data_IF_845542306175
#
_entry.id   IF_845542306175
#
_cell.length_a   1.000
_cell.length_b   1.000
_cell.length_c   1.000
_cell.angle_alpha   90.00
_cell.angle_beta   90.00
_cell.angle_gamma   90.00
#
_symmetry.space_group_name_H-M   'P 1'
#
loop_
_entity.id
_entity.type
_entity.pdbx_description
1 polymer ?
#
# COMPACT_ATOMS: atom_id res chain seq x y z
N UNK A 1 7.20 6.22 6.82
CA UNK A 1 8.02 7.30 5.52
C UNK A 1 6.99 8.37 5.65
N UNK A 2 6.94 9.49 6.02
CA UNK A 2 6.16 10.95 5.55
C UNK A 2 6.10 11.02 4.21
N UNK A 3 4.74 11.72 3.37
CA UNK A 3 4.79 11.85 1.91
C UNK A 3 5.71 12.36 1.42
N UNK A 4 6.58 13.69 2.09
CA UNK A 4 7.88 14.06 1.60
C UNK A 4 9.05 13.49 1.65
N UNK A 5 9.02 12.51 2.45
CA UNK A 5 10.20 12.02 2.65
C UNK A 5 10.25 10.57 1.10
N UNK A 6 8.73 9.97 0.76
CA UNK A 6 8.69 9.51 -0.54
C UNK A 6 8.96 10.21 -1.95
N UNK A 7 8.57 11.44 -1.80
CA UNK A 7 9.01 12.51 -2.60
C UNK A 7 10.38 12.14 -3.06
N UNK A 8 11.19 12.67 -1.82
CA UNK A 8 12.59 13.04 -1.95
C UNK A 8 13.29 11.50 -2.49
N UNK A 9 12.39 10.42 -2.28
CA UNK A 9 13.34 8.55 -2.31
C UNK A 9 12.64 8.68 -4.02
N UNK A 10 11.51 9.36 -4.39
CA UNK A 10 11.26 8.59 -5.72
C UNK A 10 12.22 9.93 -6.62
N UNK A 11 12.48 11.29 -6.53
CA UNK A 11 12.95 11.96 -6.78
C UNK A 11 14.53 11.45 -7.38
N UNK A 12 14.90 10.82 -5.92
CA UNK A 12 16.34 9.97 -6.33
C UNK A 12 16.57 8.86 -7.03
N UNK A 13 15.39 8.50 -7.25
CA UNK A 13 15.38 7.02 -7.40
C UNK A 13 15.65 5.85 -6.36
N UNK A 14 15.67 6.30 -5.58
CA UNK A 14 16.01 5.44 -4.32
C UNK A 14 15.08 4.12 -3.66
N UNK A 15 15.20 2.90 -3.74
CA UNK A 15 14.58 1.76 -3.28
C UNK A 15 14.05 2.09 -1.92
N UNK A 16 12.52 2.33 -1.58
CA UNK A 16 12.04 2.52 -0.47
C UNK A 16 12.27 1.88 0.98
N UNK A 17 12.64 0.97 0.72
CA UNK A 17 12.81 -0.81 1.61
C UNK A 17 14.40 -0.34 1.92
N UNK A 18 15.69 0.01 1.16
CA UNK A 18 16.71 -0.14 1.51
C UNK A 18 17.72 1.45 1.68
N UNK A 19 17.17 2.05 0.53
CA UNK A 19 17.55 3.43 -0.19
C UNK A 19 18.81 3.33 -1.02
N UNK A 20 19.47 2.02 -1.63
CA UNK A 20 20.12 2.24 -2.62
C UNK A 20 19.11 2.61 -4.23
N UNK A 21 19.89 2.22 -5.39
CA UNK A 21 18.95 2.54 -6.32
C UNK A 21 18.39 1.93 -6.55
N UNK A 22 17.07 2.28 -6.93
CA UNK A 22 15.98 0.98 -7.79
C UNK A 22 15.94 1.01 -8.76
N UNK A 23 15.84 -0.18 -9.83
CA UNK A 23 15.49 -0.54 -11.05
C UNK A 23 14.60 -1.48 -11.34
N UNK A 24 14.42 -2.04 -11.90
CA UNK A 24 13.70 -2.94 -12.81
C UNK A 24 14.39 -4.40 -11.89
N UNK A 25 13.72 -5.44 -11.58
CA UNK A 25 14.13 -6.31 -11.16
C UNK A 25 14.86 -6.32 -9.40
N UNK A 26 14.99 -5.04 -8.87
CA UNK A 26 15.74 -4.80 -8.06
C UNK A 26 15.00 -5.69 -6.99
N UNK A 27 16.17 -6.30 -5.97
CA UNK A 27 15.62 -7.31 -4.70
C UNK A 27 16.65 -6.38 -3.65
N UNK A 28 15.63 -6.05 -2.95
CA UNK A 28 16.43 -5.75 -1.35
C UNK A 28 17.37 -7.02 -0.76
N UNK A 29 18.17 -6.33 -0.17
CA UNK A 29 19.02 -6.99 0.87
C UNK A 29 18.66 -7.56 1.89
N UNK A 30 17.63 -6.68 2.21
CA UNK A 30 16.71 -7.65 3.46
C UNK A 30 15.81 -8.48 3.10
N UNK A 31 15.68 -8.91 4.73
CA UNK A 31 14.93 -10.39 4.73
C UNK A 31 13.66 -10.15 4.43
N UNK A 32 12.65 -10.87 3.34
CA UNK A 32 11.43 -10.44 3.26
C UNK A 32 10.60 -11.13 3.99
N UNK A 33 10.04 -11.09 5.03
CA UNK A 33 9.20 -11.69 6.13
C UNK A 33 7.82 -12.74 5.05
N UNK A 34 7.52 -14.07 5.70
CA UNK A 34 5.82 -14.20 5.59
C UNK A 34 5.00 -13.78 6.21
N UNK A 35 4.53 -13.39 5.52
CA UNK A 35 2.83 -13.06 6.45
C UNK A 35 1.82 -14.21 6.19
N UNK A 36 2.26 -15.14 7.20
CA UNK A 36 1.12 -16.59 7.67
C UNK A 36 -0.17 -15.91 7.52
N UNK A 37 -1.52 -16.24 6.48
CA UNK A 37 -2.90 -15.44 6.69
C UNK A 37 -3.52 -17.03 7.58
N UNK A 38 -3.58 -16.31 8.97
CA UNK A 38 -4.64 -17.36 10.20
C UNK A 38 -6.00 -17.52 9.20
N UNK A 39 -6.15 -18.75 8.71
CA UNK A 39 -7.42 -18.64 9.18
C UNK A 39 -8.56 -18.75 10.20
N UNK A 40 -8.39 -17.24 10.96
CA UNK A 40 -9.06 -16.75 11.72
C UNK A 40 -10.83 -16.90 11.33
N UNK A 41 -11.32 -18.21 11.61
CA UNK A 41 -13.11 -17.78 11.68
C UNK A 41 -13.21 -16.31 11.91
N UNK A 42 -13.43 -15.61 11.12
CA UNK A 42 -14.34 -14.32 10.87
C UNK A 42 -14.60 -13.98 11.95
N UNK A 43 -13.32 -13.41 12.99
CA UNK A 43 -13.82 -12.40 14.55
C UNK A 43 -14.05 -11.16 13.68
N UNK A 44 -15.53 -10.82 14.09
CA UNK A 44 -15.80 -9.71 13.73
C UNK A 44 -15.12 -8.48 14.26
N UNK A 45 -14.46 -7.50 13.61
CA UNK A 45 -12.90 -7.00 14.11
C UNK A 45 -13.95 -5.32 14.99
N UNK A 46 -14.06 -5.64 16.29
CA UNK A 46 -14.83 -4.82 16.63
C UNK A 46 -14.11 -3.38 16.61
N UNK A 47 -15.06 -3.02 15.36
CA UNK A 47 -14.80 -1.13 15.06
C UNK A 47 -15.05 -0.65 15.96
N UNK A 48 -14.23 -0.24 17.19
CA UNK A 48 -14.47 0.75 17.81
C UNK A 48 -14.03 2.07 17.11
N UNK A 49 -14.95 3.01 16.05
CA UNK A 49 -14.55 4.18 15.62
C UNK A 49 -16.06 4.16 15.49
N UNK A 50 -16.32 5.65 15.54
CA UNK A 50 -17.49 6.34 15.79
C UNK A 50 -17.79 6.30 14.09
N UNK A 51 -19.56 5.99 14.76
CA UNK A 51 -20.75 5.60 13.70
C UNK A 51 -20.26 6.78 12.23
N UNK A 52 -20.03 6.38 11.09
CA UNK A 52 -19.99 7.26 10.03
C UNK A 52 -21.41 6.42 9.14
N UNK A 53 -22.15 6.79 9.15
CA UNK A 53 -23.71 6.47 8.21
C UNK A 53 -23.14 5.63 7.75
N UNK A 54 -24.08 4.89 6.70
CA UNK A 54 -23.70 3.83 6.31
C UNK A 54 -24.03 4.66 4.56
N UNK A 55 -22.32 4.85 4.48
CA UNK A 55 -22.64 5.63 2.83
C UNK A 55 -23.23 3.93 1.84
N UNK A 56 -24.27 4.38 1.42
CA UNK A 56 -25.14 3.73 0.35
C UNK A 56 -24.16 4.26 -0.94
N UNK A 57 -22.93 3.36 -0.74
CA UNK A 57 -22.00 3.49 -2.10
C UNK A 57 -22.97 2.25 -2.84
N UNK A 58 -23.99 2.38 -3.39
CA UNK A 58 -24.01 2.33 -4.70
C UNK A 58 -22.94 1.79 -5.47
N UNK A 59 -22.67 0.72 -5.76
CA UNK A 59 -21.30 -0.26 -6.15
C UNK A 59 -21.67 -0.03 -7.90
N UNK A 60 -21.41 1.13 -8.19
CA UNK A 60 -21.49 1.59 -9.79
C UNK A 60 -20.31 0.68 -9.80
N UNK A 61 -20.07 0.13 -11.16
CA UNK A 61 -19.20 -1.20 -11.65
C UNK A 61 -18.17 0.01 -11.94
N UNK A 62 -17.53 0.30 -10.75
CA UNK A 62 -16.13 1.52 -11.21
C UNK A 62 -14.70 0.51 -11.32
N UNK A 63 -14.38 0.86 -12.83
CA UNK A 63 -13.60 0.11 -13.47
C UNK A 63 -12.13 0.45 -12.42
N UNK A 64 -11.03 -0.54 -12.91
CA UNK A 64 -10.26 -0.06 -12.02
C UNK A 64 -9.32 1.22 -12.40
N UNK A 65 -8.91 2.24 -11.63
CA UNK A 65 -8.02 3.11 -12.10
C UNK A 65 -6.34 2.70 -12.13
N UNK A 66 -5.88 3.28 -12.39
CA UNK A 66 -4.32 2.98 -12.27
C UNK A 66 -3.71 4.80 -12.19
N UNK A 67 -2.80 5.13 -11.16
CA UNK A 67 -2.08 6.31 -10.75
C UNK A 67 -1.53 6.77 -11.58
N UNK A 68 -1.46 8.06 -12.25
CA UNK A 68 -0.34 8.74 -13.32
C UNK A 68 1.06 8.49 -13.21
N UNK A 69 1.20 8.72 -12.27
CA UNK A 69 2.63 7.91 -11.23
C UNK A 69 2.92 6.79 -11.79
N UNK A 70 1.84 5.32 -12.00
CA UNK A 70 3.06 4.37 -12.78
C UNK A 70 3.30 4.13 -13.52
N UNK A 71 2.83 5.20 -14.85
CA UNK A 71 3.29 5.24 -15.98
C UNK A 71 4.59 6.32 -16.69
N UNK A 72 5.31 7.00 -14.94
CA UNK A 72 5.67 7.83 -15.21
C UNK A 72 7.90 7.13 -14.93
#
# INVERSE_FOLDING_TARGET
MTPQQMEEKRAKGLCFNCDTKYGLGHKCDEKLFYIEGGNEDNKEVEIIGEVEEPIEDEVENQKPTISCHAFS
#
